data_IF_347675176903
#
_entry.id   IF_347675176903
#
_cell.length_a   1.000
_cell.length_b   1.000
_cell.length_c   1.000
_cell.angle_alpha   90.00
_cell.angle_beta   90.00
_cell.angle_gamma   90.00
#
_symmetry.space_group_name_H-M   'P 1'
#
loop_
_entity.id
_entity.type
_entity.pdbx_description
1 polymer ?
#
# COMPACT_ATOMS: atom_id res chain seq x y z
N UNK A 1 -19.32 4.82 2.42
CA UNK A 1 -19.15 4.06 1.41
C UNK A 1 -19.65 3.06 0.92
N UNK A 2 -21.29 2.95 1.52
CA UNK A 2 -22.04 2.31 0.52
C UNK A 2 -22.48 2.73 -0.79
N UNK A 3 -22.36 1.88 -1.71
CA UNK A 3 -23.06 2.01 -3.30
C UNK A 3 -21.28 2.42 -3.94
N UNK A 4 -20.18 2.33 -3.03
CA UNK A 4 -19.09 2.72 -4.12
C UNK A 4 -18.74 2.11 -5.00
N UNK A 5 -18.38 2.08 -5.85
CA UNK A 5 -18.23 1.11 -7.22
C UNK A 5 -16.84 0.30 -7.10
N UNK A 6 -16.45 -1.20 -6.87
CA UNK A 6 -15.27 -2.31 -6.97
C UNK A 6 -14.60 -2.02 -7.29
N UNK A 7 -13.03 -2.52 -6.89
CA UNK A 7 -11.64 -1.92 -7.68
C UNK A 7 -10.40 -3.57 -7.07
N UNK A 8 -10.55 -3.84 -7.80
CA UNK A 8 -9.64 -5.34 -7.62
C UNK A 8 -7.85 -5.71 -7.61
N UNK A 9 -7.76 -3.71 -7.47
CA UNK A 9 -6.11 -3.55 -7.54
C UNK A 9 -6.31 -2.70 -6.20
N UNK A 10 -5.39 -2.10 -5.47
CA UNK A 10 -4.94 -1.32 -4.44
C UNK A 10 -4.69 -0.24 -4.85
N UNK A 11 -3.70 -0.24 -6.01
CA UNK A 11 -2.89 0.75 -7.08
C UNK A 11 -3.37 0.64 -8.58
N UNK A 12 -3.15 1.49 -9.10
CA UNK A 12 -3.31 1.75 -11.13
C UNK A 12 -2.17 1.45 -11.36
N UNK A 13 -1.98 0.16 -12.31
CA UNK A 13 -0.77 -0.20 -13.09
C UNK A 13 -0.72 0.98 -14.45
N UNK A 14 -1.58 1.65 -14.33
CA UNK A 14 -1.30 3.21 -15.58
C UNK A 14 -0.97 4.11 -15.18
N UNK A 15 -1.31 4.72 -13.75
CA UNK A 15 -0.84 6.14 -13.39
C UNK A 15 0.24 6.16 -12.50
N UNK A 16 1.08 6.73 -13.17
CA UNK A 16 2.53 7.32 -11.82
C UNK A 16 2.02 8.09 -11.66
N UNK A 17 2.20 7.87 -9.81
CA UNK A 17 2.20 8.69 -8.75
C UNK A 17 3.53 9.79 -9.41
N UNK A 18 3.57 11.31 -8.95
CA UNK A 18 4.50 12.16 -9.13
C UNK A 18 4.41 12.96 -8.22
N UNK A 19 5.56 13.93 -7.56
CA UNK A 19 5.18 15.23 -6.66
C UNK A 19 5.03 16.27 -7.25
N UNK A 20 5.21 16.45 -8.34
CA UNK A 20 4.08 17.77 -9.29
C UNK A 20 3.49 17.17 -10.40
N UNK A 21 2.11 16.72 -9.75
CA UNK A 21 1.09 16.52 -10.99
C UNK A 21 0.29 17.56 -11.54
N UNK A 22 0.76 18.91 -11.07
CA UNK A 22 -0.37 20.05 -12.13
C UNK A 22 -1.39 19.84 -11.51
N UNK A 23 -1.87 19.12 -10.41
CA UNK A 23 -3.52 19.31 -9.76
C UNK A 23 -3.55 20.23 -8.57
N UNK A 24 -4.58 20.68 -8.48
CA UNK A 24 -4.45 21.20 -6.62
C UNK A 24 -4.13 20.96 -5.67
N UNK A 25 -3.70 21.31 -4.68
CA UNK A 25 -3.39 20.56 -3.16
C UNK A 25 -4.66 20.83 -2.25
N UNK A 26 -4.57 19.43 -1.88
CA UNK A 26 -5.84 18.90 -0.93
C UNK A 26 -5.34 19.35 0.54
N UNK A 27 -6.02 19.43 1.73
CA UNK A 27 -5.92 19.20 2.91
C UNK A 27 -4.70 17.90 3.51
N UNK A 28 -3.79 18.46 3.89
CA UNK A 28 -2.81 17.46 4.16
C UNK A 28 -2.81 17.16 5.22
N UNK A 29 -4.25 17.85 6.34
CA UNK A 29 -4.52 17.16 7.34
C UNK A 29 -5.11 15.84 7.31
N UNK A 30 -6.09 15.78 6.50
CA UNK A 30 -6.83 14.82 5.96
C UNK A 30 -6.39 13.67 5.40
N UNK A 31 -5.24 13.90 4.50
CA UNK A 31 -4.28 12.89 4.14
C UNK A 31 -3.65 12.08 4.75
N UNK A 32 -3.07 13.13 5.92
CA UNK A 32 -2.41 12.04 6.78
C UNK A 32 -2.99 11.34 7.51
N UNK A 33 -3.99 11.65 8.19
CA UNK A 33 -5.03 11.22 8.69
C UNK A 33 -5.45 9.72 8.67
N UNK A 34 -5.87 9.82 7.04
CA UNK A 34 -6.34 8.44 6.37
C UNK A 34 -4.84 7.52 6.27
N UNK A 35 -3.77 8.20 5.47
CA UNK A 35 -2.57 7.13 5.52
C UNK A 35 -2.22 6.74 7.03
N UNK A 36 -2.01 7.24 8.12
CA UNK A 36 -1.67 6.87 9.48
C UNK A 36 -2.45 5.53 9.58
N UNK A 37 -4.01 5.89 9.39
CA UNK A 37 -4.96 4.60 9.45
C UNK A 37 -4.39 3.42 8.69
N UNK A 38 -4.34 3.64 7.12
CA UNK A 38 -3.55 3.07 6.56
C UNK A 38 -2.37 2.17 7.04
N UNK A 39 -1.54 3.16 7.28
CA UNK A 39 -0.36 2.30 8.08
C UNK A 39 -0.28 1.44 9.11
N UNK A 40 -1.19 1.85 9.91
CA UNK A 40 -1.44 0.70 10.78
C UNK A 40 -2.62 -0.68 10.41
N UNK A 41 -3.60 -0.56 9.50
CA UNK A 41 -3.83 -1.84 8.28
C UNK A 41 -3.04 -2.22 7.71
N UNK A 42 -1.72 -1.94 7.45
CA UNK A 42 -0.97 -3.05 6.62
C UNK A 42 -0.28 -3.52 7.65
N UNK A 43 -0.24 -3.70 8.77
CA UNK A 43 0.51 -4.70 9.87
C UNK A 43 -0.72 -5.25 9.66
N UNK A 44 -1.92 -6.16 9.20
CA UNK A 44 -2.55 -7.09 9.08
C UNK A 44 -2.92 -7.63 7.64
N UNK A 45 -2.47 -6.17 6.30
CA UNK A 45 -2.63 -6.56 5.34
C UNK A 45 -1.47 -6.00 4.39
N UNK A 46 -1.05 -7.31 4.23
CA UNK A 46 0.60 -7.20 3.11
C UNK A 46 -0.05 -6.42 1.68
N UNK A 47 -1.26 -7.19 1.44
CA UNK A 47 -1.42 -6.62 0.42
C UNK A 47 -1.49 -5.03 -0.40
N UNK A 48 -1.73 -4.03 0.71
CA UNK A 48 -1.83 -2.69 0.68
C UNK A 48 -0.78 -2.32 0.86
N UNK A 49 0.80 -2.88 1.19
CA UNK A 49 1.73 -2.88 2.02
C UNK A 49 2.24 -1.29 1.28
N UNK A 50 2.62 -1.98 -0.04
CA UNK A 50 3.37 -1.28 -1.16
C UNK A 50 2.53 0.10 -1.46
N UNK A 51 1.31 0.05 -1.73
CA UNK A 51 -0.12 1.29 -1.82
C UNK A 51 0.33 2.45 -0.75
N UNK A 52 -0.04 1.63 0.44
CA UNK A 52 0.30 2.56 1.10
C UNK A 52 1.91 3.58 1.61
N UNK A 53 2.92 2.85 1.22
CA UNK A 53 4.23 3.12 1.01
C UNK A 53 4.37 3.79 0.35
N UNK A 54 3.57 4.09 -0.81
CA UNK A 54 3.69 4.65 -2.20
C UNK A 54 3.15 6.44 -1.53
N UNK A 55 2.01 6.26 -1.40
CA UNK A 55 0.98 7.16 -1.19
C UNK A 55 1.85 7.67 -0.13
N UNK A 56 2.39 7.42 1.22
CA UNK A 56 2.96 7.94 2.39
C UNK A 56 3.75 9.09 1.60
N UNK A 57 4.86 8.91 0.62
CA UNK A 57 6.10 10.02 -0.26
C UNK A 57 5.25 11.39 -0.08
N UNK A 58 4.08 11.59 -0.57
CA UNK A 58 2.89 12.42 -0.67
C UNK A 58 2.60 13.56 0.56
N UNK A 59 2.52 13.07 1.69
CA UNK A 59 1.99 13.68 2.95
C UNK A 59 2.10 14.92 2.69
N UNK A 60 3.42 15.34 2.40
CA UNK A 60 3.93 16.74 2.70
C UNK A 60 3.15 17.87 1.66
N UNK A 61 2.93 17.39 0.81
CA UNK A 61 1.99 18.30 0.05
C UNK A 61 1.28 16.79 -1.39
N UNK A 62 -0.42 17.00 -0.64
CA UNK A 62 -0.96 16.30 -1.51
C UNK A 62 -1.81 17.03 -2.70
N UNK A 63 -2.48 16.21 -3.88
CA UNK A 63 -3.11 16.77 -5.04
C UNK A 63 -3.94 16.17 -4.85
N UNK A 64 -5.31 16.23 -5.58
CA UNK A 64 -6.45 16.05 -6.33
C UNK A 64 -5.79 14.34 -6.36
N UNK A 65 -5.00 14.28 -7.28
CA UNK A 65 -4.69 12.86 -7.94
C UNK A 65 -4.38 11.70 -6.51
N UNK A 66 -3.52 12.48 -5.79
CA UNK A 66 -3.15 11.56 -4.75
C UNK A 66 -4.33 11.33 -4.03
N UNK A 67 -4.84 12.06 -3.61
CA UNK A 67 -6.18 12.04 -3.24
C UNK A 67 -7.48 10.47 -3.81
N UNK A 68 -7.41 11.05 -4.98
CA UNK A 68 -8.18 10.10 -5.55
C UNK A 68 -7.67 8.61 -5.79
N UNK A 69 -6.69 8.37 -5.42
CA UNK A 69 -5.69 7.01 -5.43
C UNK A 69 -6.03 6.84 -3.76
N UNK A 70 -6.21 7.78 -2.71
CA UNK A 70 -6.45 6.98 -1.50
C UNK A 70 -8.02 6.83 -1.60
N UNK A 71 -8.61 7.41 -2.56
CA UNK A 71 -10.11 7.25 -2.34
C UNK A 71 -10.10 5.31 -3.09
N UNK A 72 -9.60 5.08 -4.31
CA UNK A 72 -9.16 3.98 -5.06
C UNK A 72 -8.75 2.60 -4.37
N UNK A 73 -7.69 2.86 -3.34
CA UNK A 73 -7.56 2.22 -2.42
C UNK A 73 -8.57 1.76 -1.45
N UNK A 74 -8.87 2.87 -0.67
CA UNK A 74 -10.29 3.00 -0.13
C UNK A 74 -11.42 2.18 -0.11
N UNK A 75 -11.70 1.71 -1.82
CA UNK A 75 -12.35 0.94 -2.52
C UNK A 75 -12.12 -0.29 -2.41
N UNK A 76 -10.72 -0.74 -2.85
CA UNK A 76 -10.12 -1.53 -2.81
C UNK A 76 -10.58 -2.71 -1.57
N UNK A 77 -10.48 -1.73 -0.34
CA UNK A 77 -10.29 -2.35 1.09
C UNK A 77 -11.81 -2.49 1.33
N UNK A 78 -13.17 -1.68 0.82
CA UNK A 78 -14.57 -2.11 0.99
C UNK A 78 -14.21 -3.57 0.50
N UNK A 79 -14.10 -3.71 -0.90
CA UNK A 79 -14.88 -4.97 -1.25
C UNK A 79 -13.78 -6.41 -0.67
N UNK A 80 -12.86 -6.31 -0.31
CA UNK A 80 -11.99 -7.36 0.55
C UNK A 80 -11.92 -7.34 1.89
N UNK A 81 -12.58 -6.88 2.49
CA UNK A 81 -12.77 -6.83 3.68
C UNK A 81 -12.94 -7.93 4.26
N UNK A 82 -13.37 -8.89 4.12
CA UNK A 82 -12.95 -10.49 4.27
C UNK A 82 -11.67 -11.08 4.16
N UNK A 83 -10.96 -10.22 3.72
CA UNK A 83 -9.28 -10.84 3.09
C UNK A 83 -8.66 -10.65 4.47
N UNK A 84 -8.11 -11.42 4.79
CA UNK A 84 -7.29 -11.70 6.35
C UNK A 84 -6.62 -12.93 6.71
N UNK A 85 -5.36 -12.39 7.58
CA UNK A 85 -4.03 -13.58 7.51
C UNK A 85 -4.74 -14.52 8.41
N UNK A 86 -4.48 -15.68 7.78
CA UNK A 86 -4.70 -16.98 8.19
C UNK A 86 -3.87 -17.64 9.20
N UNK A 87 -3.99 -17.79 10.33
CA UNK A 87 -2.87 -18.46 10.83
C UNK A 87 -3.33 -19.91 11.12
N UNK A 88 -2.29 -20.83 10.62
CA UNK A 88 -2.57 -22.23 11.04
C UNK A 88 -1.44 -22.48 11.91
N UNK A 89 -1.76 -23.68 12.59
CA UNK A 89 -0.85 -24.28 13.67
C UNK A 89 -0.45 -24.87 12.38
N UNK A 90 1.29 -25.18 12.47
CA UNK A 90 2.60 -25.63 11.82
C UNK A 90 3.38 -26.44 12.66
N UNK A 91 3.55 -27.88 11.76
CA UNK A 91 4.79 -28.55 12.83
C UNK A 91 6.05 -28.27 12.02
N UNK A 92 5.92 -27.57 11.06
CA UNK A 92 7.44 -27.05 9.96
C UNK A 92 7.71 -25.72 10.54
N UNK A 93 8.72 -25.29 11.15
CA UNK A 93 9.59 -24.15 11.66
C UNK A 93 10.54 -23.78 10.23
N UNK A 94 10.22 -23.81 9.04
CA UNK A 94 10.83 -23.18 8.14
C UNK A 94 10.34 -22.00 8.29
N UNK A 95 12.05 -20.84 8.28
CA UNK A 95 11.88 -19.62 7.83
C UNK A 95 12.04 -19.46 6.45
N UNK A 96 10.98 -18.90 5.15
CA UNK A 96 10.98 -18.79 3.85
C UNK A 96 10.73 -17.24 3.88
N UNK A 97 11.39 -16.63 3.08
CA UNK A 97 11.71 -15.21 2.61
C UNK A 97 11.65 -14.98 1.25
N UNK A 98 10.51 -14.38 0.68
CA UNK A 98 10.44 -13.72 -0.68
C UNK A 98 10.81 -12.40 -0.71
N UNK A 99 11.59 -11.47 -1.69
CA UNK A 99 11.60 -10.25 -1.80
C UNK A 99 11.81 -9.93 -3.33
N UNK A 100 11.01 -9.15 -3.04
CA UNK A 100 11.13 -8.26 -4.68
C UNK A 100 11.69 -6.91 -4.83
N UNK A 101 12.21 -6.70 -5.85
CA UNK A 101 12.76 -5.08 -5.94
C UNK A 101 12.46 -4.75 -7.49
N UNK A 102 12.34 -3.02 -7.24
CA UNK A 102 11.70 -2.53 -8.48
C UNK A 102 12.88 -1.27 -9.29
N UNK A 103 13.77 -1.68 -9.77
CA UNK A 103 14.76 -0.48 -9.93
C UNK A 103 14.32 0.65 -10.50
N UNK A 104 14.84 2.11 -10.03
CA UNK A 104 14.62 3.04 -10.24
C UNK A 104 12.95 3.52 -10.73
N UNK A 105 12.38 2.98 -10.50
CA UNK A 105 11.08 2.76 -11.12
C UNK A 105 10.15 4.18 -10.52
N UNK A 106 10.90 5.44 -8.96
CA UNK A 106 10.58 6.07 -8.65
C UNK A 106 10.81 7.01 -9.97
N UNK A 107 9.58 7.96 -10.28
CA UNK A 107 9.96 9.17 -11.61
C UNK A 107 10.58 9.98 -10.76
N UNK A 108 10.42 10.75 -9.58
CA UNK A 108 11.06 11.84 -8.84
C UNK A 108 12.31 12.00 -8.72
N UNK A 109 12.86 10.74 -8.20
CA UNK A 109 14.00 10.44 -7.37
C UNK A 109 15.05 9.23 -7.89
N UNK A 110 14.51 8.47 -8.95
CA UNK A 110 15.53 7.46 -9.67
C UNK A 110 15.33 6.13 -7.89
N UNK A 111 15.00 5.99 -6.80
CA UNK A 111 15.11 5.25 -6.03
C UNK A 111 14.16 4.18 -6.41
N UNK A 112 15.42 3.35 -5.86
CA UNK A 112 14.36 1.83 -6.14
C UNK A 112 13.22 1.65 -5.11
N UNK A 113 12.34 0.35 -4.73
CA UNK A 113 11.39 0.13 -4.00
C UNK A 113 11.44 -1.32 -3.96
N UNK A 114 11.43 -1.93 -2.67
CA UNK A 114 11.85 -2.96 -2.40
C UNK A 114 10.84 -3.59 -1.57
N UNK A 115 10.54 -5.01 -1.41
CA UNK A 115 9.70 -5.37 -0.80
C UNK A 115 10.30 -6.77 -0.47
N UNK A 116 9.53 -7.49 0.88
CA UNK A 116 9.28 -8.70 1.40
C UNK A 116 8.47 -8.59 1.91
N UNK A 117 8.37 -10.06 2.09
CA UNK A 117 7.21 -11.39 3.12
C UNK A 117 8.25 -12.29 3.30
N UNK A 118 7.88 -12.87 4.53
CA UNK A 118 8.47 -13.62 5.44
C UNK A 118 7.61 -14.55 6.06
N UNK A 119 7.32 -15.85 5.88
CA UNK A 119 6.94 -16.83 6.40
C UNK A 119 7.57 -18.09 7.29
N UNK A 120 6.87 -18.56 8.48
CA UNK A 120 7.21 -19.18 9.47
C UNK A 120 6.57 -20.33 9.01
N UNK A 121 7.12 -21.38 8.48
CA UNK A 121 5.93 -22.37 7.89
C UNK A 121 5.17 -22.20 6.82
N UNK A 122 3.77 -21.83 7.16
CA UNK A 122 2.81 -21.39 6.07
C UNK A 122 1.99 -20.28 6.30
N UNK A 123 2.82 -19.63 7.61
CA UNK A 123 2.37 -18.59 8.31
C UNK A 123 3.22 -16.90 8.26
N UNK A 124 2.37 -16.40 7.46
CA UNK A 124 3.21 -14.93 7.12
C UNK A 124 3.46 -14.48 8.45
N UNK A 125 4.90 -13.74 9.12
CA UNK A 125 5.03 -12.99 10.00
C UNK A 125 5.60 -11.88 10.05
N UNK A 126 6.26 -11.64 8.96
CA UNK A 126 6.71 -9.87 8.99
C UNK A 126 6.61 -9.98 7.56
N UNK A 127 6.51 -8.36 7.19
CA UNK A 127 6.86 -8.40 5.73
C UNK A 127 6.68 -6.55 5.68
N UNK A 128 7.47 -5.66 4.49
CA UNK A 128 7.49 -4.35 4.58
C UNK A 128 7.33 -4.47 2.53
N UNK A 129 7.10 -2.99 2.67
CA UNK A 129 7.40 -2.29 1.27
C UNK A 129 8.28 -0.91 1.39
N UNK A 130 9.45 -0.82 1.08
CA UNK A 130 10.36 0.25 1.16
C UNK A 130 10.79 0.58 -0.05
N UNK A 131 11.08 2.20 -0.22
CA UNK A 131 11.69 2.65 -0.70
C UNK A 131 12.69 3.50 0.04
#
# INVERSE_FOLDING_TARGET
MVGAKDISTPLSTSTSLKLVDGTTSVDSTEFRRVIGSLQYLSLTRPDISFAVNKLSQFMHKPTITHWTTIKRLLRYLKQTIFHVIQLQKDTTWHLTTYSDADWARNVDDRTSTSAYISFLGHNPISWSSKK
#
